data_IF_685076742674
#
_entry.id   IF_685076742674
#
_cell.length_a   1.000
_cell.length_b   1.000
_cell.length_c   1.000
_cell.angle_alpha   90.00
_cell.angle_beta   90.00
_cell.angle_gamma   90.00
#
_symmetry.space_group_name_H-M   'P 1'
#
loop_
_entity.id
_entity.type
_entity.pdbx_description
1 polymer ?
#
# COMPACT_ATOMS: atom_id res chain seq x y z
N UNK A 1 15.84 -30.55 11.93
CA UNK A 1 14.77 -29.54 11.22
C UNK A 1 13.81 -29.61 11.88
N UNK A 2 12.98 -28.32 11.88
CA UNK A 2 11.75 -27.65 12.90
C UNK A 2 11.05 -28.10 11.77
N UNK A 3 10.10 -29.12 11.68
CA UNK A 3 8.87 -28.73 11.01
C UNK A 3 8.03 -27.29 10.82
N UNK A 4 7.81 -27.37 9.53
CA UNK A 4 7.42 -25.67 9.35
C UNK A 4 5.98 -25.59 9.83
N UNK A 5 5.68 -24.13 10.66
CA UNK A 5 4.71 -23.99 11.05
C UNK A 5 3.56 -23.91 10.33
N UNK A 6 3.77 -23.90 8.67
CA UNK A 6 3.06 -23.64 7.64
C UNK A 6 2.73 -25.46 7.85
N UNK A 7 3.43 -26.57 7.50
CA UNK A 7 2.99 -27.87 7.52
C UNK A 7 1.91 -28.14 8.99
N UNK A 8 1.95 -27.64 9.96
CA UNK A 8 0.83 -27.83 10.83
C UNK A 8 -0.10 -27.22 10.93
N UNK A 9 -0.37 -26.56 9.78
CA UNK A 9 -1.95 -25.89 9.39
C UNK A 9 -2.30 -27.39 8.00
N UNK A 10 -1.78 -27.83 7.42
CA UNK A 10 -1.82 -28.41 6.48
C UNK A 10 -3.15 -29.67 6.52
N UNK A 11 -3.23 -30.31 7.99
CA UNK A 11 -3.87 -31.47 8.66
C UNK A 11 -5.05 -30.75 8.57
N UNK A 12 -5.37 -29.34 9.18
CA UNK A 12 -6.89 -28.95 9.84
C UNK A 12 -7.25 -28.75 8.19
N UNK A 13 -6.90 -27.94 7.31
CA UNK A 13 -7.13 -27.68 6.13
C UNK A 13 -7.63 -28.68 5.47
N UNK A 14 -6.64 -29.90 5.19
CA UNK A 14 -7.38 -30.56 4.72
C UNK A 14 -8.58 -31.39 5.44
N UNK A 15 -8.80 -31.67 6.71
CA UNK A 15 -10.06 -32.42 7.10
C UNK A 15 -11.22 -30.72 7.51
N UNK A 16 -10.91 -29.65 6.93
CA UNK A 16 -11.91 -28.85 7.06
C UNK A 16 -12.54 -28.36 8.64
N UNK A 17 -11.53 -28.82 9.38
CA UNK A 17 -11.42 -28.64 10.91
C UNK A 17 -11.52 -26.97 11.65
N UNK A 18 -11.49 -26.76 12.41
CA UNK A 18 -10.94 -25.52 13.12
C UNK A 18 -9.93 -25.30 13.70
N UNK A 19 -9.14 -24.06 13.47
CA UNK A 19 -7.72 -24.27 13.66
C UNK A 19 -7.53 -23.89 14.80
N UNK A 20 -6.58 -24.32 15.79
CA UNK A 20 -6.01 -23.79 16.85
C UNK A 20 -5.22 -21.88 16.61
N UNK A 21 -5.97 -21.32 17.29
CA UNK A 21 -5.88 -19.90 17.59
C UNK A 21 -4.05 -19.81 17.10
N UNK A 22 -3.35 -20.33 18.22
CA UNK A 22 -1.54 -20.17 18.36
C UNK A 22 -1.24 -20.90 16.70
N UNK A 23 -1.12 -21.85 16.48
CA UNK A 23 -1.29 -22.30 14.82
C UNK A 23 -1.42 -21.44 13.68
N UNK A 24 -2.91 -20.47 13.20
CA UNK A 24 -2.90 -19.48 12.72
C UNK A 24 -2.00 -17.95 13.06
N UNK A 25 -1.70 -17.74 13.95
CA UNK A 25 -0.89 -16.85 14.15
C UNK A 25 0.95 -16.90 13.94
N UNK A 26 1.19 -18.17 14.43
CA UNK A 26 2.39 -18.46 13.98
C UNK A 26 2.64 -18.51 12.61
N UNK A 27 1.26 -18.99 11.98
CA UNK A 27 2.21 -19.33 10.50
C UNK A 27 1.54 -18.55 9.86
N UNK A 28 0.72 -17.61 10.23
CA UNK A 28 0.67 -15.87 9.69
C UNK A 28 1.95 -15.31 9.76
N UNK A 29 2.84 -15.13 10.77
CA UNK A 29 3.52 -14.07 11.05
C UNK A 29 4.69 -15.13 9.98
N UNK A 30 5.26 -16.79 10.25
CA UNK A 30 5.79 -17.15 9.29
C UNK A 30 5.35 -16.68 7.69
N UNK A 31 4.37 -16.40 7.40
CA UNK A 31 3.94 -16.27 6.07
C UNK A 31 4.27 -14.80 5.55
N UNK A 32 3.74 -13.64 6.79
CA UNK A 32 4.16 -12.28 6.63
C UNK A 32 5.70 -12.03 6.98
N UNK A 33 5.92 -12.47 7.66
CA UNK A 33 7.41 -12.50 8.18
C UNK A 33 8.61 -13.37 7.20
N UNK A 34 9.45 -12.64 6.08
CA UNK A 34 10.63 -13.01 5.49
C UNK A 34 11.34 -13.26 6.58
N UNK A 35 12.22 -14.50 6.57
CA UNK A 35 13.56 -14.50 7.11
C UNK A 35 14.47 -13.69 8.44
N UNK A 36 13.61 -12.13 8.16
CA UNK A 36 13.85 -10.99 9.09
C UNK A 36 12.73 -11.06 10.24
N UNK A 37 11.25 -11.15 9.71
CA UNK A 37 10.72 -11.20 10.88
C UNK A 37 10.86 -11.25 12.71
N UNK A 38 11.70 -12.87 12.55
CA UNK A 38 11.59 -13.31 13.97
C UNK A 38 12.44 -12.79 14.81
N UNK A 39 13.58 -11.70 14.57
CA UNK A 39 14.31 -11.00 15.16
C UNK A 39 13.81 -9.94 15.45
N UNK A 40 12.75 -8.51 14.49
CA UNK A 40 12.36 -7.83 15.11
C UNK A 40 10.80 -8.38 16.11
N UNK A 41 10.48 -9.40 16.27
CA UNK A 41 9.21 -10.01 17.24
C UNK A 41 9.67 -10.38 18.13
N UNK A 42 11.01 -10.91 18.00
CA UNK A 42 11.73 -10.93 19.46
C UNK A 42 11.91 -9.84 20.44
N UNK A 43 12.56 -8.86 19.20
CA UNK A 43 13.23 -7.98 20.48
C UNK A 43 11.80 -6.65 20.58
N UNK A 44 10.30 -6.76 19.94
CA UNK A 44 9.23 -6.24 20.09
C UNK A 44 8.70 -7.24 21.10
N UNK A 45 8.78 -8.18 21.82
CA UNK A 45 8.56 -8.73 22.69
C UNK A 45 9.15 -8.49 23.65
N UNK A 46 10.32 -8.20 23.70
CA UNK A 46 11.35 -7.78 25.08
C UNK A 46 10.46 -6.73 25.79
N UNK A 47 9.75 -5.80 24.67
CA UNK A 47 8.80 -4.54 25.33
C UNK A 47 7.64 -4.34 25.37
N UNK A 48 6.69 -5.22 24.37
CA UNK A 48 5.80 -5.58 24.62
C UNK A 48 5.60 -6.92 24.35
N UNK A 49 5.27 -8.02 24.76
CA UNK A 49 4.33 -9.77 24.29
C UNK A 49 3.71 -9.61 23.68
N UNK A 50 2.74 -8.75 23.79
CA UNK A 50 1.25 -8.94 22.90
C UNK A 50 1.39 -7.99 21.78
N UNK A 51 2.61 -6.91 21.35
CA UNK A 51 2.88 -6.53 19.96
C UNK A 51 3.54 -7.21 19.62
N UNK A 52 4.86 -7.93 20.14
CA UNK A 52 5.79 -8.91 19.35
C UNK A 52 4.92 -9.94 19.22
N UNK A 53 3.93 -10.29 19.75
CA UNK A 53 3.04 -11.73 18.73
C UNK A 53 2.09 -10.97 17.35
N UNK A 54 1.07 -9.92 18.11
CA UNK A 54 0.25 -9.36 16.75
C UNK A 54 0.49 -8.59 16.12
N UNK A 55 1.72 -8.03 16.64
CA UNK A 55 1.86 -6.42 15.65
C UNK A 55 2.24 -7.13 14.05
N UNK A 56 1.38 -6.58 13.28
CA UNK A 56 1.98 -6.89 11.97
C UNK A 56 3.32 -6.08 10.97
N UNK A 57 4.44 -6.94 10.68
CA UNK A 57 5.63 -6.71 10.03
C UNK A 57 5.79 -5.38 9.82
N UNK A 58 4.67 -4.96 9.47
CA UNK A 58 5.45 -3.35 8.64
C UNK A 58 5.00 -2.27 9.75
N UNK A 59 4.62 -2.65 11.02
CA UNK A 59 4.50 -1.71 12.16
C UNK A 59 5.37 -2.39 13.38
N UNK A 60 6.53 -3.26 13.34
CA UNK A 60 7.18 -3.51 14.45
C UNK A 60 8.37 -2.65 14.27
N UNK A 61 8.98 -2.42 13.18
CA UNK A 61 9.91 -0.89 13.34
C UNK A 61 9.72 -0.02 13.52
N UNK A 62 8.71 1.06 13.56
CA UNK A 62 7.69 1.69 13.87
C UNK A 62 7.48 1.65 15.47
N UNK A 63 6.89 0.42 15.83
CA UNK A 63 6.95 0.04 17.24
C UNK A 63 8.23 -0.09 18.02
N UNK A 64 9.15 -0.68 17.80
CA UNK A 64 10.54 -1.08 18.10
C UNK A 64 11.04 0.30 18.74
N UNK A 65 11.06 2.01 16.84
CA UNK A 65 11.83 2.84 16.97
C UNK A 65 10.93 4.37 18.04
N UNK A 66 9.89 2.99 18.79
CA UNK A 66 8.92 4.06 19.60
C UNK A 66 8.05 5.38 18.71
N UNK A 67 8.23 5.23 17.38
CA UNK A 67 7.30 6.27 16.37
C UNK A 67 5.54 5.91 16.14
N UNK A 68 5.34 4.62 16.46
CA UNK A 68 4.08 4.38 16.72
C UNK A 68 3.60 4.52 17.87
N UNK A 69 2.33 5.13 18.27
CA UNK A 69 1.57 6.03 19.34
C UNK A 69 1.20 4.13 20.30
N UNK A 70 0.79 4.51 21.01
CA UNK A 70 0.57 3.46 22.18
C UNK A 70 -0.99 3.13 22.00
N UNK A 71 -2.06 4.07 20.90
CA UNK A 71 -2.93 3.90 20.65
C UNK A 71 -3.42 3.10 19.17
N UNK A 72 -2.36 3.34 18.57
CA UNK A 72 -1.75 3.22 17.19
C UNK A 72 -1.94 1.74 17.12
N UNK A 73 -0.91 1.37 18.27
CA UNK A 73 -0.84 -0.04 18.81
C UNK A 73 -1.69 -0.90 19.17
N UNK A 74 -1.99 -0.27 19.80
CA UNK A 74 -3.51 -1.52 20.42
C UNK A 74 -4.39 -1.29 19.38
N UNK A 75 -4.79 -0.85 18.82
CA UNK A 75 -5.75 -0.43 17.44
C UNK A 75 -5.05 -2.00 16.62
N UNK A 76 -4.04 -1.84 16.23
CA UNK A 76 -3.75 -2.63 15.39
C UNK A 76 -3.72 -4.27 15.49
N UNK A 77 -3.53 -4.44 17.14
CA UNK A 77 -3.31 -5.81 17.81
C UNK A 77 -4.87 -6.24 17.92
N UNK A 78 -5.16 -5.31 18.09
CA UNK A 78 -7.02 -5.61 18.60
C UNK A 78 -7.37 -6.19 17.04
N UNK A 79 -7.26 -5.38 15.93
CA UNK A 79 -7.93 -5.44 14.30
C UNK A 79 -7.40 -6.86 14.30
N UNK A 80 -6.05 -6.97 14.71
CA UNK A 80 -4.95 -8.57 13.58
C UNK A 80 -6.13 -9.85 15.01
N UNK A 81 -6.44 -9.87 16.09
CA UNK A 81 -6.87 -10.80 16.76
C UNK A 81 -8.09 -10.90 16.56
N UNK A 82 -8.98 -9.91 15.97
CA UNK A 82 -10.22 -10.32 15.09
C UNK A 82 -10.00 -10.92 13.71
N UNK A 83 -9.05 -10.58 13.07
CA UNK A 83 -8.95 -11.47 12.10
C UNK A 83 -8.28 -12.61 12.15
N UNK A 84 -7.56 -13.05 13.31
CA UNK A 84 -7.03 -14.41 13.41
C UNK A 84 -8.29 -15.07 13.86
N UNK A 85 -9.07 -14.87 14.75
CA UNK A 85 -10.13 -15.46 15.14
C UNK A 85 -11.66 -16.01 14.31
N UNK A 86 -11.24 -14.94 13.38
CA UNK A 86 -12.16 -15.64 11.94
C UNK A 86 -11.58 -16.45 10.89
N UNK A 87 -10.00 -16.59 10.67
CA UNK A 87 -9.29 -16.96 10.30
C UNK A 87 -9.42 -18.56 10.26
N UNK A 88 -9.32 -18.78 12.22
CA UNK A 88 -9.43 -20.08 12.53
C UNK A 88 -10.43 -21.16 12.05
N UNK A 89 -11.16 -20.43 11.41
CA UNK A 89 -12.68 -21.04 11.14
C UNK A 89 -13.11 -21.27 9.62
N UNK A 90 -12.67 -19.55 9.02
CA UNK A 90 -12.83 -19.57 7.82
C UNK A 90 -11.29 -20.02 6.53
N UNK A 91 -10.20 -20.36 6.90
CA UNK A 91 -9.08 -20.61 6.20
C UNK A 91 -9.43 -22.11 5.65
N UNK A 92 -10.20 -23.09 6.58
CA UNK A 92 -10.15 -24.28 5.80
C UNK A 92 -10.75 -24.11 4.96
N UNK A 93 -12.28 -23.72 5.03
CA UNK A 93 -12.94 -24.00 3.79
C UNK A 93 -12.62 -22.39 2.92
N UNK A 94 -12.21 -22.01 2.66
CA UNK A 94 -10.88 -21.22 1.73
C UNK A 94 -10.27 -21.80 0.84
N UNK A 95 -9.50 -22.95 1.16
CA UNK A 95 -8.22 -23.97 1.29
C UNK A 95 -9.09 -25.18 0.52
N UNK A 96 -10.51 -25.29 1.04
CA UNK A 96 -11.40 -26.29 0.30
C UNK A 96 -11.65 -25.96 -1.54
N UNK A 97 -11.79 -24.57 -1.46
CA UNK A 97 -12.25 -24.06 -2.63
C UNK A 97 -10.58 -23.99 -3.45
N UNK A 98 -9.92 -23.90 -3.16
CA UNK A 98 -8.20 -23.45 -3.87
C UNK A 98 -7.88 -24.76 -4.31
N UNK A 99 -8.09 -25.80 -3.54
CA UNK A 99 -7.41 -27.02 -3.58
C UNK A 99 -6.12 -27.13 -3.58
N UNK A 100 -5.27 -26.14 -2.55
CA UNK A 100 -3.86 -26.32 -2.65
C UNK A 100 -3.33 -26.60 -1.62
N UNK A 101 -2.57 -27.41 -1.53
CA UNK A 101 -1.87 -28.14 -0.05
C UNK A 101 -0.27 -27.95 -0.01
N UNK A 102 0.23 -27.90 -0.89
CA UNK A 102 1.54 -27.79 -0.49
C UNK A 102 1.92 -26.04 0.10
N UNK A 103 3.18 -26.72 0.93
CA UNK A 103 3.22 -25.31 2.19
C UNK A 103 3.43 -24.50 1.48
N UNK A 104 4.26 -24.21 0.69
CA UNK A 104 4.66 -22.68 0.41
C UNK A 104 3.80 -21.99 -0.52
N UNK A 105 2.44 -22.77 -1.39
CA UNK A 105 1.13 -22.13 -2.01
C UNK A 105 0.61 -21.55 -0.28
N UNK A 106 0.01 -22.87 0.80
CA UNK A 106 -0.71 -22.17 2.13
C UNK A 106 0.15 -21.40 2.16
N UNK A 107 1.47 -20.98 2.57
CA UNK A 107 2.22 -20.12 3.44
C UNK A 107 1.60 -18.72 2.33
N UNK A 108 1.53 -18.52 1.35
CA UNK A 108 1.11 -17.32 0.30
C UNK A 108 -0.63 -17.17 0.31
N UNK A 109 -1.45 -18.20 0.22
CA UNK A 109 -2.42 -18.20 0.47
C UNK A 109 -2.93 -17.49 1.55
N UNK A 110 -2.40 -17.60 2.47
CA UNK A 110 -2.39 -17.17 4.28
C UNK A 110 -2.05 -15.85 4.02
N UNK A 111 -0.98 -15.13 3.84
CA UNK A 111 -0.38 -13.94 3.84
C UNK A 111 -1.90 -13.35 2.85
N UNK A 112 -2.13 -13.54 1.78
CA UNK A 112 -2.84 -12.97 0.78
C UNK A 112 -4.00 -12.66 1.85
N UNK A 113 -4.58 -13.85 1.97
CA UNK A 113 -6.34 -13.82 2.43
C UNK A 113 -6.28 -13.00 3.81
N UNK A 114 -4.91 -12.54 4.46
CA UNK A 114 -5.16 -11.88 5.92
C UNK A 114 -4.76 -10.47 5.19
N UNK A 115 -3.98 -10.23 4.04
CA UNK A 115 -3.74 -8.52 3.33
C UNK A 115 -5.22 -8.27 2.67
N UNK A 116 -5.91 -8.87 2.01
CA UNK A 116 -7.63 -8.49 1.78
C UNK A 116 -7.80 -8.41 3.33
N UNK A 117 -7.96 -8.86 3.83
CA UNK A 117 -8.75 -8.26 5.41
C UNK A 117 -8.13 -7.05 5.91
N UNK A 118 -6.90 -7.13 6.23
CA UNK A 118 -6.39 -5.69 7.03
C UNK A 118 -6.73 -4.66 6.13
N UNK A 119 -6.24 -4.83 4.77
CA UNK A 119 -6.98 -3.57 3.61
C UNK A 119 -8.50 -3.52 3.58
N UNK A 120 -8.70 -4.20 4.04
CA UNK A 120 -10.82 -3.96 3.70
C UNK A 120 -11.24 -2.69 4.57
N UNK A 121 -11.39 -1.19 3.64
CA UNK A 121 -12.17 -0.22 4.09
C UNK A 121 -14.02 -0.74 4.19
N UNK A 122 -13.94 -1.14 5.15
CA UNK A 122 -16.08 -1.21 5.17
C UNK A 122 -17.10 0.64 4.85
N UNK A 123 -17.46 0.49 4.03
CA UNK A 123 -18.15 1.69 3.98
C UNK A 123 -19.90 1.21 3.83
N UNK A 124 -20.66 1.79 4.51
CA UNK A 124 -22.09 1.38 5.08
C UNK A 124 -22.88 1.65 4.05
N UNK A 125 -22.67 3.22 3.71
CA UNK A 125 -23.38 3.86 2.46
C UNK A 125 -22.34 4.72 1.63
N UNK A 126 -22.84 3.89 -0.04
CA UNK A 126 -22.24 4.72 -0.94
C UNK A 126 -22.79 5.23 -1.95
N UNK A 127 -23.00 6.45 -2.12
CA UNK A 127 -23.93 7.03 -3.48
C UNK A 127 -23.72 6.42 -4.89
N UNK A 128 -24.39 6.05 -5.91
CA UNK A 128 -23.71 5.51 -7.01
C UNK A 128 -22.39 6.20 -7.83
N UNK A 129 -21.51 5.29 -8.54
CA UNK A 129 -20.62 6.05 -8.98
C UNK A 129 -20.52 6.94 -9.77
N UNK A 130 -21.65 7.10 -10.62
CA UNK A 130 -22.04 8.27 -11.60
C UNK A 130 -22.27 9.62 -10.85
N UNK A 131 -23.10 9.42 -9.63
CA UNK A 131 -23.63 10.27 -9.06
C UNK A 131 -21.93 10.72 -8.24
N UNK A 132 -21.03 9.82 -7.31
CA UNK A 132 -20.04 10.05 -6.80
C UNK A 132 -18.88 10.95 -8.05
N UNK A 133 -18.79 10.55 -8.89
CA UNK A 133 -17.99 10.64 -10.23
C UNK A 133 -18.42 12.41 -10.37
N UNK A 134 -19.38 12.61 -10.04
CA UNK A 134 -19.77 14.25 -10.60
C UNK A 134 -19.42 14.66 -8.89
N UNK A 135 -20.09 14.17 -8.61
CA UNK A 135 -18.98 15.18 -6.79
C UNK A 135 -17.90 14.88 -7.09
N UNK A 136 -16.91 14.36 -6.56
CA UNK A 136 -15.33 14.36 -6.92
C UNK A 136 -15.28 15.04 -7.97
N UNK A 137 -15.30 14.78 -9.41
CA UNK A 137 -15.15 16.18 -10.14
C UNK A 137 -15.52 17.59 -9.91
N UNK A 138 -17.23 17.78 -8.89
CA UNK A 138 -17.48 18.93 -8.62
C UNK A 138 -16.55 19.54 -7.54
N UNK A 139 -15.87 18.64 -6.83
CA UNK A 139 -14.88 18.90 -5.69
C UNK A 139 -13.62 19.65 -6.37
N UNK A 140 -12.99 18.69 -7.15
CA UNK A 140 -11.92 18.74 -7.37
C UNK A 140 -11.84 20.49 -8.57
N UNK A 141 -12.79 20.97 -9.27
CA UNK A 141 -13.48 22.11 -9.77
C UNK A 141 -13.39 23.11 -8.93
N UNK A 142 -13.81 22.61 -7.82
CA UNK A 142 -13.91 23.83 -6.15
C UNK A 142 -12.94 23.92 -5.91
N UNK A 143 -11.96 22.79 -5.67
CA UNK A 143 -10.72 22.94 -4.99
C UNK A 143 -9.51 23.97 -5.83
N UNK A 144 -9.46 23.88 -7.26
CA UNK A 144 -9.04 24.37 -8.31
C UNK A 144 -9.80 26.21 -8.15
N UNK A 145 -10.44 26.30 -8.19
CA UNK A 145 -11.66 27.84 -8.19
C UNK A 145 -11.03 28.24 -6.95
N UNK A 146 -11.05 27.80 -5.18
CA UNK A 146 -10.36 27.76 -4.22
C UNK A 146 -9.22 28.37 -4.28
N UNK A 147 -8.31 27.85 -5.09
CA UNK A 147 -6.82 27.95 -5.04
C UNK A 147 -6.40 29.08 -5.89
N UNK A 148 -7.49 29.30 -6.93
CA UNK A 148 -7.29 30.30 -7.47
C UNK A 148 -7.39 31.69 -7.24
N UNK A 149 -8.44 31.77 -6.20
CA UNK A 149 -8.62 33.13 -5.27
C UNK A 149 -7.78 32.68 -4.04
N UNK A 150 -7.19 31.89 -3.26
CA UNK A 150 -6.61 31.88 -1.87
C UNK A 150 -5.24 32.36 -2.73
N UNK A 151 -4.47 32.35 -4.19
CA UNK A 151 -3.39 32.75 -4.42
C UNK A 151 -2.80 34.32 -4.63
N UNK A 152 -3.83 34.74 -5.09
CA UNK A 152 -3.77 36.32 -4.93
C UNK A 152 -4.21 37.32 -3.85
N UNK A 153 -4.84 36.22 -2.73
CA UNK A 153 -4.99 36.75 -1.25
C UNK A 153 -3.79 36.12 -0.78
N UNK A 154 -3.04 35.38 -0.29
CA UNK A 154 -1.58 35.19 0.09
C UNK A 154 -0.74 35.93 -0.60
N UNK A 155 -0.73 36.43 -1.52
CA UNK A 155 0.31 37.79 -2.10
C UNK A 155 0.02 39.21 -1.46
N UNK A 156 -1.30 39.22 -1.27
CA UNK A 156 -1.54 40.42 -0.94
C UNK A 156 -1.29 40.89 0.83
N UNK A 157 -1.60 39.33 1.10
CA UNK A 157 -1.91 39.68 2.74
C UNK A 157 -1.17 38.48 3.43
N UNK A 158 0.02 37.85 2.68
CA UNK A 158 0.72 36.96 3.11
C UNK A 158 1.81 37.45 4.01
N UNK A 159 2.28 38.74 3.62
CA UNK A 159 3.35 39.42 4.71
C UNK A 159 2.78 39.69 6.15
N UNK A 160 1.86 40.00 6.13
CA UNK A 160 1.28 40.07 7.35
C UNK A 160 0.92 38.91 8.28
N UNK A 161 0.45 37.69 7.65
CA UNK A 161 0.65 36.39 8.48
C UNK A 161 2.22 35.72 8.66
N UNK A 162 2.88 35.88 7.40
CA UNK A 162 4.24 35.56 7.74
C UNK A 162 4.84 35.15 8.94
N UNK A 163 4.95 36.25 9.34
CA UNK A 163 5.51 35.97 11.59
C UNK A 163 5.64 35.25 12.22
N UNK A 164 3.81 34.97 12.31
CA UNK A 164 2.99 34.18 13.06
C UNK A 164 3.28 33.02 12.45
N UNK A 165 3.16 32.66 10.85
CA UNK A 165 3.29 31.37 10.39
C UNK A 165 4.30 30.32 10.68
N UNK A 166 5.76 31.38 10.59
CA UNK A 166 7.22 30.71 10.84
C UNK A 166 7.15 30.96 12.46
N UNK A 167 7.11 31.57 13.46
CA UNK A 167 6.72 31.58 14.43
C UNK A 167 6.37 30.63 15.23
N UNK A 168 5.06 30.06 14.44
CA UNK A 168 4.08 28.61 15.12
C UNK A 168 5.20 27.30 14.53
N UNK A 169 5.46 27.74 13.30
CA UNK A 169 6.04 26.37 12.74
C UNK A 169 7.94 26.19 13.45
N UNK A 170 8.14 27.25 14.09
CA UNK A 170 9.33 26.95 14.82
C UNK A 170 9.07 26.25 16.34
N UNK A 171 7.86 26.83 17.20
CA UNK A 171 7.40 25.94 18.10
C UNK A 171 6.63 24.43 17.76
N UNK A 172 6.05 24.52 16.60
CA UNK A 172 5.97 23.42 16.49
C UNK A 172 7.15 22.62 16.40
N UNK A 173 8.47 22.72 15.84
CA UNK A 173 9.79 21.93 16.18
C UNK A 173 10.11 21.73 16.89
N UNK A 174 10.19 22.71 17.63
CA UNK A 174 10.58 22.32 19.37
C UNK A 174 10.04 21.33 19.95
N UNK A 175 8.70 21.43 19.68
CA UNK A 175 7.90 20.41 20.73
C UNK A 175 7.84 19.03 20.00
N UNK A 176 7.92 18.77 18.95
CA UNK A 176 7.91 17.65 18.20
C UNK A 176 9.87 17.14 17.81
N UNK A 177 10.82 17.84 18.38
CA UNK A 177 12.10 17.57 17.89
C UNK A 177 12.21 17.21 16.58
N UNK A 178 11.35 18.30 15.36
CA UNK A 178 11.67 17.96 14.21
C UNK A 178 12.84 19.38 13.57
N UNK A 179 13.75 18.86 12.85
CA UNK A 179 14.52 19.76 12.04
C UNK A 179 13.51 20.75 11.02
N UNK A 180 13.60 22.53 12.17
CA UNK A 180 13.28 23.50 11.56
C UNK A 180 13.07 23.11 9.99
N UNK A 181 13.99 22.87 9.17
CA UNK A 181 14.26 22.63 7.66
C UNK A 181 13.48 21.69 7.02
N UNK A 182 12.61 20.93 8.19
CA UNK A 182 11.41 19.78 7.77
C UNK A 182 10.64 20.69 7.39
N UNK A 183 10.25 21.77 8.08
CA UNK A 183 8.83 22.23 7.82
C UNK A 183 8.75 23.26 6.46
N UNK A 184 7.88 23.18 5.83
CA UNK A 184 8.01 24.37 4.35
C UNK A 184 7.54 25.66 5.03
N UNK A 185 8.33 26.59 4.68
CA UNK A 185 7.94 28.03 4.87
C UNK A 185 7.24 28.55 4.39
N UNK A 186 6.36 29.47 4.45
CA UNK A 186 5.53 30.32 4.02
C UNK A 186 5.54 30.44 2.38
N UNK A 187 6.83 30.69 1.92
CA UNK A 187 7.04 30.84 0.66
C UNK A 187 6.76 29.33 -0.11
N UNK A 188 7.15 28.44 0.93
CA UNK A 188 7.65 27.18 0.09
C UNK A 188 5.56 26.65 -0.16
N UNK A 189 4.62 27.06 0.96
CA UNK A 189 3.67 26.55 0.88
C UNK A 189 2.59 27.62 -0.19
N UNK A 190 3.09 28.57 -0.15
CA UNK A 190 2.60 29.44 -1.28
C UNK A 190 3.19 28.24 -2.77
N UNK A 191 3.93 27.80 -2.82
CA UNK A 191 4.57 27.00 -4.15
C UNK A 191 3.71 25.84 -4.75
N UNK A 192 3.52 24.74 -3.14
CA UNK A 192 3.11 23.92 -2.96
C UNK A 192 1.43 23.82 -3.18
N UNK A 193 0.73 25.31 -3.32
CA UNK A 193 -0.84 25.33 -3.16
C UNK A 193 -0.80 25.62 -4.61
N UNK A 194 0.20 26.13 -5.38
CA UNK A 194 0.35 26.16 -6.92
C UNK A 194 0.24 25.05 -7.68
N UNK A 195 1.30 24.20 -7.21
CA UNK A 195 1.55 22.39 -7.52
C UNK A 195 0.46 22.01 -7.54
N UNK A 196 -0.33 21.98 -6.49
CA UNK A 196 -1.74 21.27 -6.19
C UNK A 196 -2.42 21.84 -7.06
N UNK A 197 -2.75 23.55 -7.31
CA UNK A 197 -3.50 23.88 -8.39
C UNK A 197 -3.18 23.03 -9.81
N UNK A 198 -2.02 22.90 -10.03
CA UNK A 198 -1.44 22.18 -11.55
C UNK A 198 -1.74 20.34 -11.41
N UNK A 199 -1.60 19.90 -10.76
CA UNK A 199 -2.08 18.47 -10.42
C UNK A 199 -3.76 17.92 -10.22
N UNK A 200 -4.09 18.95 -9.82
CA UNK A 200 -5.86 19.31 -10.01
C UNK A 200 -6.19 19.21 -11.06
N UNK A 201 -5.67 20.52 -12.04
CA UNK A 201 -5.87 20.82 -13.58
C UNK A 201 -5.55 19.30 -14.50
N UNK A 202 -4.29 18.80 -13.94
CA UNK A 202 -4.11 17.79 -15.04
C UNK A 202 -4.64 16.19 -14.59
N UNK A 203 -4.98 15.75 -13.10
CA UNK A 203 -6.28 14.78 -13.18
C UNK A 203 -7.91 15.29 -14.23
N UNK A 204 -7.98 16.25 -13.83
CA UNK A 204 -9.42 16.68 -14.83
C UNK A 204 -8.46 16.79 -16.04
N UNK A 205 -7.83 16.92 -16.84
CA UNK A 205 -7.46 16.89 -18.29
C UNK A 205 -7.23 15.21 -18.53
N UNK A 206 -6.51 14.73 -17.74
CA UNK A 206 -6.65 13.19 -17.95
C UNK A 206 -8.02 12.05 -17.78
N UNK A 207 -8.61 12.34 -17.09
CA UNK A 207 -10.40 12.05 -16.51
C UNK A 207 -11.12 12.70 -17.77
N UNK A 208 -10.87 13.80 -18.66
CA UNK A 208 -11.20 14.39 -20.01
C UNK A 208 -11.24 13.27 -21.08
N UNK A 209 -9.41 12.85 -20.84
CA UNK A 209 -9.23 12.31 -22.32
C UNK A 209 -9.39 10.34 -21.94
N UNK A 210 -9.90 10.13 -20.88
CA UNK A 210 -9.87 8.69 -20.48
C UNK A 210 -8.83 7.79 -20.58
N UNK A 211 -7.77 8.69 -20.34
CA UNK A 211 -6.14 8.44 -20.27
C UNK A 211 -6.10 7.15 -18.93
N UNK A 212 -6.78 7.72 -17.63
CA UNK A 212 -7.04 6.88 -16.37
C UNK A 212 -8.30 6.88 -15.98
N UNK A 213 -8.44 5.42 -15.47
CA UNK A 213 -9.75 5.50 -14.77
C UNK A 213 -9.68 6.71 -13.25
N UNK A 214 -10.21 7.99 -13.22
CA UNK A 214 -10.41 8.49 -12.42
C UNK A 214 -10.78 7.64 -11.08
N UNK A 215 -9.97 7.72 -10.35
CA UNK A 215 -10.61 7.26 -8.59
C UNK A 215 -11.59 7.58 -8.13
N UNK A 216 -12.89 6.84 -8.63
CA UNK A 216 -14.10 7.29 -7.76
C UNK A 216 -13.98 6.50 -6.38
N UNK A 217 -13.64 6.76 -5.34
CA UNK A 217 -13.60 6.27 -3.96
C UNK A 217 -15.34 5.66 -4.04
N UNK A 218 -15.81 5.02 -4.91
CA UNK A 218 -17.32 4.39 -4.87
C UNK A 218 -17.43 2.77 -4.09
N UNK A 219 -18.50 2.64 -3.71
CA UNK A 219 -19.26 1.32 -3.12
C UNK A 219 -18.17 0.08 -3.14
N UNK A 220 -16.59 -0.05 -3.89
CA UNK A 220 -15.63 -0.83 -4.28
C UNK A 220 -14.95 -1.62 -3.02
N UNK A 221 -15.48 -1.99 -1.80
CA UNK A 221 -15.09 -2.56 -0.63
C UNK A 221 -15.79 -4.17 -1.28
N UNK A 222 -17.10 -4.09 -1.67
CA UNK A 222 -17.44 -5.58 -2.23
C UNK A 222 -16.72 -5.84 -3.77
N UNK A 223 -16.30 -4.94 -4.40
CA UNK A 223 -15.67 -5.09 -5.64
C UNK A 223 -14.50 -5.53 -5.37
N UNK A 224 -13.65 -4.83 -4.27
CA UNK A 224 -12.27 -5.50 -4.18
C UNK A 224 -12.17 -6.87 -3.40
N UNK A 225 -13.06 -7.20 -3.09
CA UNK A 225 -13.22 -8.70 -2.04
C UNK A 225 -13.19 -9.57 -3.76
N UNK A 226 -14.21 -8.93 -4.49
CA UNK A 226 -14.41 -9.69 -5.72
C UNK A 226 -13.01 -10.05 -6.96
N UNK A 227 -12.41 -8.74 -6.90
CA UNK A 227 -11.24 -8.48 -7.24
C UNK A 227 -9.84 -9.13 -6.70
N UNK A 228 -9.74 -8.99 -5.53
CA UNK A 228 -9.15 -10.39 -4.81
C UNK A 228 -9.26 -11.41 -5.22
N UNK A 229 -10.31 -12.17 -5.06
CA UNK A 229 -10.69 -13.62 -5.75
C UNK A 229 -10.31 -14.03 -6.55
N UNK A 230 -10.57 -13.21 -7.53
CA UNK A 230 -10.38 -13.09 -8.98
C UNK A 230 -8.91 -13.07 -9.72
N UNK A 231 -8.11 -12.80 -8.85
CA UNK A 231 -6.56 -12.42 -8.91
C UNK A 231 -6.16 -13.81 -8.14
N UNK A 232 -6.34 -14.45 -6.56
CA UNK A 232 -6.21 -15.49 -6.03
C UNK A 232 -6.36 -16.81 -7.48
N UNK A 233 -7.89 -17.03 -7.92
CA UNK A 233 -8.48 -17.78 -8.67
C UNK A 233 -7.56 -17.92 -9.67
N UNK A 234 -7.29 -17.07 -10.73
CA UNK A 234 -5.98 -16.97 -11.49
C UNK A 234 -4.74 -17.14 -11.11
N UNK A 235 -4.31 -16.85 -10.53
CA UNK A 235 -2.50 -17.46 -9.42
C UNK A 235 -2.94 -18.78 -9.36
N UNK A 236 -4.07 -19.62 -8.48
CA UNK A 236 -4.18 -20.93 -8.46
C UNK A 236 -4.90 -21.66 -9.34
N UNK A 237 -5.40 -21.12 -10.59
CA UNK A 237 -6.00 -21.47 -10.94
C UNK A 237 -7.55 -22.18 -10.73
N UNK A 238 -7.91 -21.71 -10.01
CA UNK A 238 -9.07 -22.31 -9.04
C UNK A 238 -9.62 -21.24 -8.11
N UNK A 239 -10.94 -21.07 -7.19
CA UNK A 239 -11.99 -21.83 -8.34
C UNK A 239 -12.10 -20.71 -9.94
N UNK A 240 -12.56 -21.51 -10.80
CA UNK A 240 -12.94 -20.79 -11.69
C UNK A 240 -13.88 -19.96 -11.81
N UNK A 241 -13.81 -18.49 -12.45
CA UNK A 241 -15.10 -17.13 -12.38
C UNK A 241 -15.92 -18.00 -12.98
N UNK A 242 -17.08 -17.34 -11.81
CA UNK A 242 -18.25 -17.95 -13.27
C UNK A 242 -19.39 -16.93 -11.87
N UNK A 243 -20.19 -16.21 -12.80
CA UNK A 243 -20.92 -15.17 -12.11
C UNK A 243 -22.23 -15.45 -11.58
N UNK A 244 -22.46 -17.09 -11.26
CA UNK A 244 -23.68 -17.73 -10.95
C UNK A 244 -23.32 -17.64 -9.39
N UNK A 245 -24.62 -16.75 -8.81
CA UNK A 245 -24.47 -17.00 -7.36
C UNK A 245 -24.44 -19.06 -6.74
N UNK A 246 -23.99 -18.96 -6.06
CA UNK A 246 -23.77 -20.18 -5.48
C UNK A 246 -22.59 -20.94 -6.02
N UNK A 247 -22.03 -20.17 -7.24
CA UNK A 247 -20.62 -21.19 -7.64
C UNK A 247 -20.00 -21.39 -6.75
N UNK A 248 -18.49 -21.74 -6.37
CA UNK A 248 -17.32 -21.97 -5.82
C UNK A 248 -16.33 -20.80 -6.05
N UNK A 249 -16.83 -19.78 -7.13
CA UNK A 249 -16.31 -18.60 -7.01
C UNK A 249 -17.00 -17.22 -5.94
N UNK A 250 -18.25 -17.20 -6.19
CA UNK A 250 -19.09 -17.07 -5.40
C UNK A 250 -18.93 -17.02 -3.90
N UNK A 251 -18.71 -18.16 -3.60
CA UNK A 251 -18.65 -19.24 -2.50
C UNK A 251 -17.25 -18.72 -1.74
N UNK A 252 -16.20 -18.41 -2.58
CA UNK A 252 -15.29 -17.73 -2.15
C UNK A 252 -15.08 -16.42 -1.85
N UNK A 253 -15.52 -15.70 -2.45
CA UNK A 253 -15.99 -13.99 -2.78
C UNK A 253 -16.50 -14.24 -1.13
N UNK A 254 -17.94 -14.92 -0.77
CA UNK A 254 -18.31 -14.73 0.68
C UNK A 254 -17.53 -14.67 1.78
N UNK A 255 -16.82 -15.51 1.65
CA UNK A 255 -15.43 -16.26 2.69
C UNK A 255 -14.54 -15.42 2.85
N UNK A 256 -14.39 -14.55 2.43
CA UNK A 256 -13.06 -13.34 1.75
C UNK A 256 -13.55 -12.15 2.75
N UNK A 257 -15.07 -11.89 1.97
CA UNK A 257 -16.13 -10.88 2.49
C UNK A 257 -16.48 -11.09 4.35
N UNK A 258 -16.49 -12.20 4.60
CA UNK A 258 -16.88 -12.49 5.75
C UNK A 258 -15.49 -12.66 7.09
N UNK A 259 -14.42 -12.93 6.29
CA UNK A 259 -13.54 -12.62 6.85
C UNK A 259 -13.02 -11.09 7.69
N UNK A 260 -12.83 -10.32 6.36
CA UNK A 260 -12.72 -8.90 6.15
C UNK A 260 -13.72 -8.41 7.49
N UNK A 261 -15.15 -8.34 7.08
CA UNK A 261 -16.14 -7.72 7.74
C UNK A 261 -16.64 -8.50 9.00
N UNK A 262 -16.81 -9.56 9.13
CA UNK A 262 -17.35 -10.36 10.35
C UNK A 262 -18.85 -10.61 9.82
N UNK A 263 -19.08 -10.15 8.93
CA UNK A 263 -20.84 -10.08 8.33
C UNK A 263 -20.96 -11.74 7.90
N UNK A 264 -21.53 -12.44 8.12
CA UNK A 264 -21.84 -14.00 7.42
C UNK A 264 -23.21 -13.99 6.10
N UNK A 265 -23.10 -14.66 5.33
CA UNK A 265 -24.10 -15.13 4.04
C UNK A 265 -24.81 -13.57 3.48
N UNK A 266 -23.37 -12.57 3.29
CA UNK A 266 -23.81 -11.21 2.53
C UNK A 266 -23.44 -12.27 1.04
N UNK A 267 -24.79 -11.56 -0.23
CA UNK A 267 -24.16 -12.03 -1.38
C UNK A 267 -23.44 -10.71 -1.97
N UNK A 268 -22.60 -11.00 -2.82
CA UNK A 268 -21.59 -10.42 -4.23
C UNK A 268 -22.37 -10.88 -4.77
N UNK A 269 -23.28 -11.50 -5.45
CA UNK A 269 -23.49 -11.34 -7.17
C UNK A 269 -23.81 -10.80 -7.85
N UNK A 270 -24.17 -9.36 -6.89
CA UNK A 270 -24.27 -7.81 -7.82
C UNK A 270 -22.88 -7.34 -7.96
N UNK A 271 -21.93 -7.76 -7.30
CA UNK A 271 -20.78 -7.27 -7.33
C UNK A 271 -19.68 -7.87 -8.35
N UNK A 272 -19.73 -9.48 -8.14
CA UNK A 272 -19.53 -10.24 -9.50
C UNK A 272 -19.91 -10.06 -10.72
N UNK A 273 -21.24 -9.91 -11.21
CA UNK A 273 -21.72 -9.27 -12.26
C UNK A 273 -21.35 -7.97 -12.90
N UNK A 274 -21.05 -7.24 -11.87
CA UNK A 274 -20.35 -5.80 -12.55
C UNK A 274 -19.24 -6.36 -12.44
N UNK A 275 -18.15 -6.58 -11.94
CA UNK A 275 -16.98 -6.77 -11.62
C UNK A 275 -16.64 -7.83 -13.47
N UNK A 276 -17.43 -8.99 -13.95
CA UNK A 276 -17.73 -9.30 -14.70
C UNK A 276 -17.18 -8.23 -16.04
N UNK A 277 -18.05 -7.16 -15.78
CA UNK A 277 -18.39 -6.37 -17.01
C UNK A 277 -17.46 -5.45 -17.29
N UNK A 278 -16.51 -5.14 -16.21
CA UNK A 278 -15.76 -3.65 -15.65
C UNK A 278 -14.65 -3.82 -16.30
N UNK A 279 -14.00 -2.36 -17.12
CA UNK A 279 -12.79 -2.27 -17.60
C UNK A 279 -11.45 -3.14 -16.90
N UNK A 280 -11.71 -2.75 -15.27
CA UNK A 280 -11.19 -3.45 -14.10
C UNK A 280 -10.60 -5.12 -15.14
N UNK A 281 -11.51 -5.74 -14.84
CA UNK A 281 -11.09 -7.54 -15.03
C UNK A 281 -10.87 -7.62 -16.61
N UNK A 282 -11.28 -6.80 -17.80
CA UNK A 282 -10.76 -6.79 -18.82
C UNK A 282 -8.67 -5.97 -19.05
N UNK A 283 -8.53 -5.18 -17.98
CA UNK A 283 -6.99 -4.87 -17.61
C UNK A 283 -6.08 -6.25 -17.56
N UNK A 284 -6.74 -6.30 -16.03
CA UNK A 284 -5.97 -7.83 -15.26
C UNK A 284 -6.46 -8.88 -16.33
N UNK A 285 -7.15 -9.26 -17.27
CA UNK A 285 -7.31 -10.30 -18.48
C UNK A 285 -6.14 -10.22 -19.60
N UNK A 286 -5.62 -8.88 -19.83
CA UNK A 286 -4.53 -8.41 -20.46
C UNK A 286 -3.06 -8.42 -20.06
N UNK A 287 -3.01 -7.84 -18.46
CA UNK A 287 -1.78 -8.12 -17.88
C UNK A 287 -1.40 -9.32 -17.68
N UNK A 288 -2.50 -10.36 -17.17
CA UNK A 288 -2.39 -12.00 -17.12
C UNK A 288 -1.92 -12.27 -18.09
N UNK A 289 -2.44 -12.09 -19.74
CA UNK A 289 -2.21 -12.57 -20.72
C UNK A 289 -0.40 -12.13 -21.27
N UNK A 290 -0.34 -10.98 -20.94
CA UNK A 290 1.00 -10.57 -21.21
C UNK A 290 2.40 -10.94 -20.11
N UNK A 291 1.73 -11.99 -19.22
CA UNK A 291 2.32 -12.44 -18.17
C UNK A 291 2.88 -13.62 -18.34
N UNK A 292 1.55 -13.95 -18.58
CA UNK A 292 1.82 -15.66 -19.30
C UNK A 292 2.42 -16.10 -20.53
N UNK A 293 2.62 -14.90 -22.04
CA UNK A 293 3.25 -14.73 -22.61
C UNK A 293 4.71 -14.88 -22.58
N UNK A 294 5.28 -13.20 -21.72
CA UNK A 294 6.57 -13.31 -20.82
C UNK A 294 6.76 -14.32 -20.69
N UNK A 295 6.47 -14.89 -19.47
CA UNK A 295 6.72 -16.61 -18.78
C UNK A 295 6.99 -17.73 -19.78
N UNK A 296 6.47 -17.36 -20.83
CA UNK A 296 6.25 -19.16 -21.54
C UNK A 296 7.87 -18.82 -22.21
N UNK A 297 7.91 -20.52 -22.91
CA UNK A 297 9.15 -20.56 -23.05
C UNK A 297 9.55 -19.74 -24.18
N UNK A 298 8.45 -19.29 -25.61
CA UNK A 298 8.46 -18.75 -26.54
C UNK A 298 9.07 -16.57 -26.03
N UNK A 299 8.35 -16.48 -24.74
CA UNK A 299 8.53 -15.28 -24.47
C UNK A 299 9.95 -14.76 -23.35
N UNK A 300 10.11 -15.86 -22.75
CA UNK A 300 11.29 -16.03 -22.13
C UNK A 300 12.52 -15.90 -23.23
N UNK A 301 12.94 -16.95 -23.94
CA UNK A 301 13.51 -17.19 -25.36
C UNK A 301 13.64 -15.64 -26.40
N UNK A 302 12.62 -14.69 -26.05
CA UNK A 302 12.47 -13.35 -26.50
C UNK A 302 13.31 -12.54 -25.60
N UNK A 303 12.79 -12.56 -24.65
CA UNK A 303 13.65 -11.83 -23.64
C UNK A 303 14.80 -11.99 -23.60
N UNK A 304 15.46 -13.39 -23.43
CA UNK A 304 16.97 -14.11 -23.50
C UNK A 304 17.57 -13.48 -24.75
N UNK A 305 16.77 -13.43 -25.74
CA UNK A 305 17.34 -12.96 -27.64
C UNK A 305 17.80 -11.69 -27.80
N UNK A 306 17.11 -10.51 -26.42
CA UNK A 306 17.12 -9.32 -26.91
C UNK A 306 17.56 -8.69 -25.34
N UNK A 307 18.49 -8.15 -25.28
CA UNK A 307 18.86 -8.10 -23.88
C UNK A 307 18.17 -6.71 -23.64
N UNK A 308 17.46 -5.74 -24.58
CA UNK A 308 17.05 -4.46 -24.38
C UNK A 308 15.70 -4.50 -24.65
N UNK A 309 15.23 -5.72 -24.12
CA UNK A 309 13.45 -5.93 -24.37
C UNK A 309 13.16 -4.68 -22.74
N UNK A 310 13.71 -4.97 -21.81
CA UNK A 310 13.24 -3.85 -20.46
C UNK A 310 13.62 -2.43 -20.85
N UNK A 311 14.39 -2.35 -21.73
CA UNK A 311 14.83 -0.88 -21.99
C UNK A 311 13.75 -0.25 -23.12
N UNK A 312 13.72 -1.20 -24.13
CA UNK A 312 12.32 -0.80 -24.97
C UNK A 312 11.32 -0.62 -24.85
N UNK A 313 10.53 -1.33 -23.54
CA UNK A 313 9.08 -1.17 -22.81
C UNK A 313 9.75 0.19 -22.04
N UNK A 314 10.94 0.71 -21.42
CA UNK A 314 10.81 1.60 -20.39
C UNK A 314 10.55 2.82 -21.71
N UNK A 315 11.70 2.72 -22.42
CA UNK A 315 11.76 3.93 -23.34
C UNK A 315 10.12 4.47 -24.46
N UNK A 316 9.57 3.14 -24.30
CA UNK A 316 7.78 3.36 -24.66
C UNK A 316 6.89 3.60 -23.91
N UNK A 317 7.00 3.60 -22.62
CA UNK A 317 6.45 3.90 -21.49
C UNK A 317 6.59 5.14 -21.53
N UNK A 318 7.75 6.13 -21.38
CA UNK A 318 8.95 7.21 -21.68
C UNK A 318 8.10 8.38 -22.78
N UNK A 319 8.25 7.77 -23.80
CA UNK A 319 7.99 8.06 -25.23
C UNK A 319 6.02 8.59 -24.71
N UNK A 320 5.13 7.56 -24.47
CA UNK A 320 3.87 7.98 -24.10
C UNK A 320 3.80 9.00 -22.92
N UNK A 321 4.38 8.71 -21.99
CA UNK A 321 4.54 9.96 -20.96
C UNK A 321 5.10 11.13 -21.51
N UNK A 322 5.89 11.21 -22.45
CA UNK A 322 6.58 12.28 -23.05
C UNK A 322 5.05 13.41 -23.73
N UNK A 323 4.17 12.22 -24.69
CA UNK A 323 3.43 12.42 -25.67
C UNK A 323 1.82 12.82 -24.91
N UNK A 324 1.89 12.41 -23.37
CA UNK A 324 0.47 12.95 -22.85
C UNK A 324 0.95 14.79 -21.99
N UNK A 325 2.51 14.71 -21.48
CA UNK A 325 2.72 15.80 -20.86
C UNK A 325 2.76 17.32 -22.27
N UNK A 326 2.88 16.96 -23.32
CA UNK A 326 2.84 17.85 -24.25
C UNK A 326 1.46 17.62 -25.15
N UNK A 327 0.77 17.04 -24.55
CA UNK A 327 -0.67 17.46 -25.20
C UNK A 327 -1.61 17.93 -23.76
N UNK A 328 -0.77 17.82 -22.67
CA UNK A 328 -1.23 19.28 -21.32
C UNK A 328 -0.74 19.84 -21.65
N UNK A 329 0.16 20.52 -22.34
CA UNK A 329 0.87 21.72 -22.31
C UNK A 329 0.25 22.15 -24.03
N UNK A 330 0.21 21.45 -24.70
CA UNK A 330 -0.77 22.06 -25.71
C UNK A 330 -2.40 22.46 -25.51
N UNK A 331 -2.96 21.98 -24.44
CA UNK A 331 -4.31 21.49 -24.34
C UNK A 331 -5.04 22.99 -24.31
N UNK A 332 -4.58 24.10 -23.42
CA UNK A 332 -4.44 25.58 -23.27
C UNK A 332 -3.62 26.30 -22.89
N UNK A 333 -3.77 27.82 -23.30
CA UNK A 333 -3.14 28.68 -22.30
C UNK A 333 -2.50 28.56 -21.04
N UNK A 334 -1.60 28.17 -20.42
CA UNK A 334 -0.83 28.05 -18.82
C UNK A 334 -0.09 28.92 -18.13
N UNK A 335 -0.29 29.08 -16.92
CA UNK A 335 0.44 30.78 -16.56
C UNK A 335 1.69 30.21 -16.23
N UNK A 336 2.52 30.85 -16.09
CA UNK A 336 4.20 30.66 -16.11
C UNK A 336 4.79 29.72 -15.00
N UNK A 337 4.32 30.05 -14.06
CA UNK A 337 4.53 29.18 -13.05
C UNK A 337 4.09 27.15 -13.62
N UNK A 338 2.63 27.05 -14.46
CA UNK A 338 2.54 25.76 -14.42
C UNK A 338 3.49 25.35 -15.44
N UNK A 339 3.43 26.41 -16.66
CA UNK A 339 4.39 26.15 -17.86
C UNK A 339 5.86 25.83 -17.40
N UNK A 340 6.31 26.35 -16.81
CA UNK A 340 7.46 25.88 -15.90
C UNK A 340 7.65 24.52 -15.45
N UNK A 341 6.62 24.13 -14.38
CA UNK A 341 6.45 22.85 -13.89
C UNK A 341 6.51 21.60 -14.88
N UNK A 342 5.39 22.16 -15.71
CA UNK A 342 5.38 21.20 -16.73
C UNK A 342 6.88 21.14 -17.43
N UNK A 343 7.55 21.83 -18.06
CA UNK A 343 8.88 22.16 -18.56
C UNK A 343 9.79 21.03 -17.45
N UNK A 344 9.65 21.09 -16.30
CA UNK A 344 10.49 20.41 -15.86
C UNK A 344 10.18 18.93 -15.47
N UNK A 345 8.64 18.51 -15.90
CA UNK A 345 8.66 17.26 -15.77
C UNK A 345 8.69 16.76 -17.30
N UNK A 346 9.06 17.64 -18.40
CA UNK A 346 9.29 17.00 -19.90
C UNK A 346 11.08 17.20 -19.43
N UNK A 347 11.60 17.68 -18.90
CA UNK A 347 12.85 18.03 -18.97
C UNK A 347 13.69 16.14 -17.80
N UNK A 348 12.39 15.91 -16.92
CA UNK A 348 12.88 14.98 -15.87
C UNK A 348 12.54 13.56 -17.07
N UNK A 349 11.46 13.50 -17.72
CA UNK A 349 11.39 12.24 -18.62
C UNK A 349 12.64 12.38 -19.79
N UNK A 350 13.13 13.59 -20.52
CA UNK A 350 14.27 13.46 -21.01
C UNK A 350 15.74 13.01 -20.19
N UNK A 351 15.75 13.66 -19.13
CA UNK A 351 16.65 13.10 -18.36
C UNK A 351 16.42 11.54 -17.93
N UNK A 352 15.58 11.40 -17.64
CA UNK A 352 15.21 9.38 -17.85
C UNK A 352 15.49 8.85 -18.81
N UNK A 353 15.17 8.97 -19.73
CA UNK A 353 15.35 8.91 -21.43
C UNK A 353 17.03 8.78 -21.57
N UNK A 354 17.62 9.92 -20.87
CA UNK A 354 18.87 10.27 -21.60
C UNK A 354 19.45 8.61 -20.66
N UNK A 355 19.36 8.51 -19.22
CA UNK A 355 19.76 7.48 -18.35
C UNK A 355 19.09 6.39 -18.49
N UNK A 356 18.57 6.30 -19.09
CA UNK A 356 17.88 4.39 -19.98
C UNK A 356 18.28 3.97 -20.92
N UNK A 357 19.03 5.18 -21.74
CA UNK A 357 19.50 4.47 -23.02
C UNK A 357 20.91 4.64 -22.58
N UNK A 358 21.59 5.17 -21.45
CA UNK A 358 22.96 4.81 -21.03
C UNK A 358 22.94 4.26 -20.10
N UNK A 359 21.99 3.52 -19.50
CA UNK A 359 22.35 2.90 -18.28
C UNK A 359 22.61 1.05 -18.14
N UNK A 360 22.66 0.78 -19.85
CA UNK A 360 22.72 -0.98 -20.00
C UNK A 360 22.96 -0.79 -21.35
N UNK A 361 23.95 -1.09 -21.60
CA UNK A 361 24.38 -1.99 -22.53
C UNK A 361 24.29 -3.38 -21.52
N UNK A 362 25.23 -4.51 -21.79
CA UNK A 362 24.94 -5.93 -21.15
C UNK A 362 25.17 -6.25 -19.84
N UNK A 363 24.57 -5.47 -19.02
CA UNK A 363 24.95 -5.73 -17.54
C UNK A 363 23.47 -5.70 -16.56
N UNK A 364 22.46 -6.32 -17.42
CA UNK A 364 21.35 -7.32 -16.68
C UNK A 364 22.22 -8.57 -16.80
N UNK A 365 23.03 -9.28 -15.97
CA UNK A 365 23.69 -10.45 -15.60
C UNK A 365 22.66 -11.32 -14.64
N UNK A 366 21.64 -12.23 -15.78
CA UNK A 366 20.79 -12.68 -14.86
C UNK A 366 21.21 -13.28 -13.69
N UNK A 367 20.39 -14.05 -12.60
CA UNK A 367 20.74 -14.56 -11.51
C UNK A 367 21.34 -16.08 -11.70
N UNK A 368 21.37 -16.22 -13.28
CA UNK A 368 21.83 -17.55 -13.80
C UNK A 368 23.44 -17.50 -13.99
N UNK A 369 23.68 -16.32 -14.55
CA UNK A 369 24.64 -15.78 -14.58
C UNK A 369 25.93 -15.05 -13.54
N UNK A 370 25.28 -14.78 -12.51
CA UNK A 370 25.98 -14.27 -11.18
C UNK A 370 26.65 -15.08 -10.81
N UNK A 371 27.62 -15.41 -10.72
CA UNK A 371 28.51 -15.97 -9.64
C UNK A 371 28.24 -16.47 -8.68
N UNK A 372 28.39 -17.40 -8.28
CA UNK A 372 27.74 -17.74 -6.36
C UNK A 372 28.12 -16.91 -5.60
N UNK A 373 29.51 -16.50 -5.87
CA UNK A 373 29.89 -15.98 -4.90
C UNK A 373 29.41 -14.00 -4.76
N UNK A 374 29.28 -13.66 -5.98
CA UNK A 374 28.78 -12.09 -5.76
C UNK A 374 27.55 -12.43 -5.24
N UNK A 375 26.39 -13.47 -5.49
CA UNK A 375 25.38 -13.79 -5.34
C UNK A 375 25.40 -13.53 -3.16
N UNK A 376 26.18 -14.47 -3.14
CA UNK A 376 26.87 -14.92 -1.21
C UNK A 376 26.90 -13.16 -1.15
N UNK A 377 27.79 -12.15 -1.45
CA UNK A 377 28.03 -10.53 -1.06
C UNK A 377 26.68 -10.20 -1.37
N UNK A 378 26.04 -9.96 -2.48
CA UNK A 378 24.68 -9.29 -2.06
C UNK A 378 24.03 -9.28 -0.69
N UNK A 379 23.84 -11.09 -0.77
CA UNK A 379 23.13 -11.54 0.45
C UNK A 379 23.77 -11.34 1.63
N UNK A 380 24.99 -10.94 2.07
CA UNK A 380 25.70 -10.10 3.27
C UNK A 380 25.44 -9.07 3.03
N UNK A 381 25.72 -8.11 2.09
CA UNK A 381 25.43 -6.95 2.36
C UNK A 381 23.99 -6.30 2.72
N UNK A 382 22.96 -7.17 2.37
CA UNK A 382 21.56 -6.75 2.74
C UNK A 382 21.40 -7.37 3.92
N UNK A 383 21.55 -8.30 4.53
CA UNK A 383 21.73 -8.60 5.86
C UNK A 383 22.77 -7.41 6.64
N UNK A 384 23.52 -6.89 6.51
CA UNK A 384 24.43 -5.93 7.33
C UNK A 384 23.45 -5.24 7.04
N UNK A 385 23.20 -4.40 6.57
CA UNK A 385 22.40 -3.58 6.36
C UNK A 385 20.82 -3.38 6.95
N UNK A 386 20.69 -4.75 7.07
CA UNK A 386 19.33 -5.10 8.11
C UNK A 386 19.19 -4.97 9.65
N UNK A 387 20.37 -5.92 10.32
CA UNK A 387 21.13 -5.25 11.24
C UNK A 387 21.19 -4.32 11.77
N UNK A 388 22.12 -3.61 10.78
CA UNK A 388 22.07 -1.64 11.28
C UNK A 388 21.11 -0.93 11.26
N UNK A 389 20.00 -1.35 10.75
CA UNK A 389 18.88 -0.57 10.26
C UNK A 389 17.87 -0.76 11.88
N UNK A 390 17.97 -2.29 12.24
CA UNK A 390 17.64 -2.82 13.67
C UNK A 390 18.12 -2.47 14.76
N UNK A 391 19.42 -2.04 14.75
CA UNK A 391 20.12 -1.25 15.94
C UNK A 391 19.88 -0.20 16.31
N UNK A 392 19.83 0.39 14.96
CA UNK A 392 19.73 1.91 14.99
C UNK A 392 18.21 2.39 15.64
N UNK A 393 16.94 1.24 15.02
CA UNK A 393 15.75 1.59 15.72
C UNK A 393 15.23 1.18 17.23
N UNK A 394 16.33 0.07 17.81
CA UNK A 394 16.26 0.39 19.26
C UNK A 394 17.41 0.91 20.18
N UNK A 395 18.11 1.67 19.49
CA UNK A 395 18.76 2.58 20.14
C UNK A 395 17.77 4.39 19.40
N UNK A 396 17.17 4.92 19.10
CA UNK A 396 16.35 5.46 18.85
C UNK A 396 15.16 5.25 19.71
N UNK A 397 14.10 3.97 19.83
CA UNK A 397 13.34 3.76 20.74
C UNK A 397 13.96 3.83 22.24
N UNK A 398 15.03 3.64 22.87
CA UNK A 398 15.32 3.49 23.77
C UNK A 398 15.19 4.99 24.15
N UNK A 399 16.27 6.07 23.77
CA UNK A 399 16.27 7.25 24.04
C UNK A 399 14.68 8.01 24.25
N UNK A 400 13.83 7.51 22.71
CA UNK A 400 12.41 8.49 23.01
C UNK A 400 11.73 7.72 24.18
N UNK A 401 11.87 6.49 24.79
CA UNK A 401 11.19 5.94 25.52
C UNK A 401 11.71 6.89 27.13
N UNK A 402 13.25 7.29 27.10
CA UNK A 402 13.52 7.74 28.07
C UNK A 402 13.06 9.38 28.22
N UNK A 403 13.34 9.88 27.13
CA UNK A 403 13.11 11.44 26.89
C UNK A 403 11.10 11.32 27.75
N UNK A 404 10.16 10.33 27.09
CA UNK A 404 8.58 10.13 27.15
C UNK A 404 8.73 10.37 29.15
N UNK A 405 9.93 8.81 29.79
CA UNK A 405 9.77 9.17 31.28
C UNK A 405 10.29 10.37 31.70
N UNK A 406 11.33 10.69 31.28
CA UNK A 406 11.70 12.25 31.50
C UNK A 406 10.72 13.54 31.49
N UNK A 407 9.95 13.69 31.12
CA UNK A 407 8.72 14.80 30.72
C UNK A 407 7.48 13.96 30.90
N UNK A 408 7.08 13.44 32.25
CA UNK A 408 5.86 12.92 32.24
C UNK A 408 5.26 14.61 32.62
N UNK A 409 4.59 15.31 31.81
CA UNK A 409 3.92 16.78 31.94
C UNK A 409 2.12 16.48 32.13
N UNK A 410 2.22 16.78 33.35
CA UNK A 410 1.08 16.94 34.78
C UNK A 410 -0.65 16.44 33.70
N UNK A 411 -0.69 16.06 34.80
CA UNK A 411 -1.94 15.81 34.91
C UNK A 411 -2.82 15.38 36.12
N UNK A 412 -3.79 16.02 36.22
CA UNK A 412 -4.74 16.74 37.83
C UNK A 412 -4.67 17.76 38.38
N UNK A 413 -4.57 19.30 38.32
CA UNK A 413 -5.62 19.86 38.97
C UNK A 413 -6.98 19.34 39.06
N UNK A 414 -7.46 18.72 39.54
CA UNK A 414 -8.87 17.50 40.26
C UNK A 414 -8.61 17.54 41.25
N UNK A 415 -9.65 18.63 42.38
CA UNK A 415 -10.14 17.57 43.69
C UNK A 415 -8.95 18.42 44.93
N UNK A 416 -10.28 19.42 45.80
CA UNK A 416 -9.88 19.54 47.07
C UNK A 416 -9.85 21.12 47.61
N UNK A 417 -11.17 21.59 47.67
CA UNK A 417 -11.56 22.24 48.48
C UNK A 417 -13.51 22.09 49.10
N UNK A 418 -13.45 21.19 49.78
CA UNK A 418 -14.76 20.84 50.52
C UNK A 418 -13.52 21.00 52.01
N UNK A 419 -13.77 21.44 52.73
CA UNK A 419 -14.55 22.29 54.23
C UNK A 419 -14.12 22.70 55.08
N UNK A 420 -14.68 23.93 55.69
CA UNK A 420 -16.03 24.35 55.99
C UNK A 420 -16.51 26.01 56.18
#
# INVERSE_FOLDING_TARGET
>A
MTSSVIEKLIPYLRNGDRIPHRIVLDALNQASDSRRGDMERRVAREISTEAGDYLPRFHLLDFISAKLSDEDCLRAVTERKVIIARMEDLLPATFGLLGEMEARTVSSIVEQVFDCAIGYQYIERAAYSSQQRKVVLKDVYALVDLLNQIEPLLERSGWHVKGEYEDHKRAMARIFSRDTSDLASFGELRKEMKSLRLAAEVALFRDSIGDEPFFVGDNKARTHIVEFAYNLSLRFGKPSFVTTPGSDFSNLCSLLFELATGTQDESLAGAINRFARSELKARIDREEMQFRDEESDEGVARREADNFADVKGRLLSLDASKELWLRILSSRSWDTFSEEQMSLRLADIRNEREIAEKTQGPHLVWASQISPAVHEQYRQEIENHEQTTLRLAIKLGLLTRAQRSQHPFGESQGSGSTQP
#
